data_IF_345761481108
#
_entry.id   IF_345761481108
#
_cell.length_a   1.000
_cell.length_b   1.000
_cell.length_c   1.000
_cell.angle_alpha   90.00
_cell.angle_beta   90.00
_cell.angle_gamma   90.00
#
_symmetry.space_group_name_H-M   'P 1'
#
loop_
_entity.id
_entity.type
_entity.pdbx_description
1 polymer ?
#
# COMPACT_ATOMS: atom_id res chain seq x y z
N UNK A 1 -13.96 18.27 -6.94
CA UNK A 1 -13.88 17.33 -6.10
C UNK A 1 -14.63 15.90 -6.93
N UNK A 2 -13.86 15.25 -7.68
CA UNK A 2 -14.09 14.23 -8.13
C UNK A 2 -14.29 12.75 -7.17
N UNK A 3 -14.93 11.79 -7.83
CA UNK A 3 -15.48 10.64 -7.04
C UNK A 3 -15.09 9.61 -8.08
N UNK A 4 -14.01 8.62 -7.78
CA UNK A 4 -13.91 7.57 -8.62
C UNK A 4 -14.39 6.22 -7.39
N UNK A 5 -14.96 5.29 -8.71
CA UNK A 5 -15.11 3.82 -8.03
C UNK A 5 -13.85 2.62 -8.27
N UNK A 6 -13.72 2.50 -6.94
CA UNK A 6 -12.45 1.65 -6.55
C UNK A 6 -12.86 0.09 -7.21
N UNK A 7 -13.83 -0.44 -7.32
CA UNK A 7 -14.67 -1.59 -7.56
C UNK A 7 -15.73 -1.41 -8.36
N UNK A 8 -15.89 -2.43 -8.90
CA UNK A 8 -16.97 -3.32 -9.98
C UNK A 8 -18.67 -2.67 -8.68
N UNK A 9 -19.20 -1.95 -9.38
CA UNK A 9 -20.65 -1.17 -8.52
C UNK A 9 -21.50 -1.98 -9.46
N UNK A 10 -22.81 -2.93 -8.91
CA UNK A 10 -24.14 -3.27 -9.59
C UNK A 10 -24.86 -2.43 -9.59
N UNK A 11 -25.96 -2.30 -10.29
CA UNK A 11 -26.85 -1.50 -10.84
C UNK A 11 -27.72 -1.65 -9.62
N UNK A 12 -28.17 -0.47 -8.70
CA UNK A 12 -28.86 -0.22 -7.61
C UNK A 12 -28.18 -0.59 -5.94
N UNK A 13 -26.84 -0.70 -6.10
CA UNK A 13 -25.91 -0.73 -5.53
C UNK A 13 -25.55 0.62 -4.58
N UNK A 14 -25.90 1.07 -2.80
CA UNK A 14 -25.74 1.57 -2.54
C UNK A 14 -23.60 2.74 -2.83
N UNK A 15 -23.62 3.82 -2.98
CA UNK A 15 -22.54 4.24 -3.11
C UNK A 15 -21.28 4.54 -1.47
N UNK A 16 -20.64 4.07 -1.62
CA UNK A 16 -20.50 4.34 -0.22
C UNK A 16 -19.08 4.68 0.23
N UNK A 17 -17.95 5.60 1.00
CA UNK A 17 -16.66 5.74 0.72
C UNK A 17 -16.61 6.31 2.44
N UNK A 18 -15.60 5.64 2.95
CA UNK A 18 -14.97 5.71 4.01
C UNK A 18 -14.79 7.70 5.07
N UNK A 19 -15.03 7.43 6.06
CA UNK A 19 -15.01 8.61 6.75
C UNK A 19 -13.57 8.51 7.57
N UNK A 20 -12.80 7.44 7.66
CA UNK A 20 -11.65 7.23 8.82
C UNK A 20 -10.82 6.74 7.64
N UNK A 21 -9.71 6.47 8.60
CA UNK A 21 -8.34 5.76 8.02
C UNK A 21 -9.04 4.39 7.74
N UNK A 22 -9.63 4.03 8.87
CA UNK A 22 -9.92 2.61 9.03
C UNK A 22 -9.10 2.20 10.65
N UNK A 23 -8.64 1.17 10.79
CA UNK A 23 -8.20 0.35 12.01
C UNK A 23 -9.41 -0.67 12.98
N UNK A 24 -8.83 -1.24 13.95
CA UNK A 24 -9.77 -1.98 14.56
C UNK A 24 -11.40 -1.55 15.27
N UNK A 25 -12.42 -2.42 15.20
CA UNK A 25 -13.47 -2.09 15.14
C UNK A 25 -13.90 -1.35 16.52
N UNK A 26 -13.80 -1.59 18.04
CA UNK A 26 -13.76 -0.51 18.68
C UNK A 26 -12.92 0.82 18.03
N UNK A 27 -12.17 0.89 17.55
CA UNK A 27 -11.85 2.53 17.51
C UNK A 27 -12.43 3.23 16.44
N UNK A 28 -13.18 2.27 15.33
CA UNK A 28 -13.74 2.58 14.43
C UNK A 28 -15.28 2.86 14.46
N UNK A 29 -15.59 2.33 15.79
CA UNK A 29 -17.24 2.43 16.19
C UNK A 29 -17.14 3.67 16.79
N UNK A 30 -16.00 3.90 17.87
CA UNK A 30 -16.11 5.02 18.33
C UNK A 30 -15.59 6.30 18.03
N UNK A 31 -15.13 6.44 16.60
CA UNK A 31 -14.59 7.55 15.94
C UNK A 31 -16.12 7.70 15.02
N UNK A 32 -16.92 6.71 14.62
CA UNK A 32 -17.79 6.68 13.87
C UNK A 32 -19.17 7.64 14.60
N UNK A 33 -19.37 6.75 15.53
CA UNK A 33 -20.14 7.32 16.50
C UNK A 33 -19.80 8.98 17.44
N UNK A 34 -18.37 8.97 18.12
CA UNK A 34 -18.07 10.11 17.93
C UNK A 34 -18.29 11.28 17.31
N UNK A 35 -17.70 11.42 15.97
CA UNK A 35 -17.63 12.50 14.96
C UNK A 35 -18.70 12.55 13.96
N UNK A 36 -19.60 11.46 13.71
CA UNK A 36 -20.37 11.40 12.96
C UNK A 36 -22.43 10.91 13.27
N UNK A 37 -21.79 10.51 14.57
CA UNK A 37 -23.31 10.49 15.64
C UNK A 37 -23.99 8.99 15.40
N UNK A 38 -23.67 8.15 14.44
CA UNK A 38 -24.24 6.85 14.27
C UNK A 38 -23.62 5.41 14.74
N UNK A 39 -23.97 4.05 14.65
CA UNK A 39 -23.68 3.29 14.96
C UNK A 39 -23.36 2.01 13.15
N UNK A 40 -22.39 2.20 13.17
CA UNK A 40 -21.80 1.60 11.89
C UNK A 40 -22.35 0.26 11.40
N UNK A 41 -22.77 -0.01 10.58
CA UNK A 41 -23.45 -1.55 10.59
C UNK A 41 -23.08 -1.73 9.05
N UNK A 42 -21.47 -1.71 8.38
CA UNK A 42 -20.69 -2.14 7.27
C UNK A 42 -20.25 -3.31 7.23
N UNK A 43 -20.24 -4.44 6.52
CA UNK A 43 -20.15 -5.69 6.37
C UNK A 43 -19.17 -6.15 8.14
N UNK A 44 -18.14 -5.58 7.76
CA UNK A 44 -16.83 -6.01 9.36
C UNK A 44 -17.54 -5.69 9.98
N UNK A 45 -18.46 -4.18 10.41
CA UNK A 45 -18.64 -4.03 11.78
C UNK A 45 -20.03 -5.12 12.48
N UNK A 46 -20.22 -5.78 10.85
CA UNK A 46 -20.67 -6.58 11.34
C UNK A 46 -21.17 -8.12 11.17
N UNK A 47 -19.69 -8.40 11.29
CA UNK A 47 -19.57 -9.43 11.14
C UNK A 47 -19.47 -10.52 13.41
N UNK A 48 -19.81 -11.91 12.69
CA UNK A 48 -20.07 -12.54 13.81
C UNK A 48 -18.42 -12.67 15.17
N UNK A 49 -18.60 -13.01 16.32
CA UNK A 49 -17.45 -11.91 17.09
C UNK A 49 -15.95 -12.71 17.07
N UNK A 50 -16.01 -14.23 16.33
CA UNK A 50 -14.79 -14.31 16.33
C UNK A 50 -14.17 -13.73 14.57
N UNK A 51 -14.82 -14.05 13.72
CA UNK A 51 -14.75 -13.06 12.27
C UNK A 51 -13.73 -12.18 12.46
N UNK A 52 -14.67 -10.75 13.40
CA UNK A 52 -14.34 -9.75 13.93
C UNK A 52 -13.46 -9.58 14.49
N UNK A 53 -12.78 -10.56 15.61
CA UNK A 53 -11.80 -10.27 16.27
C UNK A 53 -10.78 -11.00 15.16
N UNK A 54 -10.91 -11.84 14.56
CA UNK A 54 -9.40 -11.93 13.47
C UNK A 54 -9.16 -10.38 12.19
N UNK A 55 -10.17 -10.12 11.64
CA UNK A 55 -10.04 -8.52 11.44
C UNK A 55 -9.53 -7.84 12.15
N UNK A 56 -10.00 -7.49 13.32
CA UNK A 56 -9.31 -6.89 14.72
C UNK A 56 -7.59 -6.72 14.83
N UNK A 57 -7.71 -8.06 15.09
CA UNK A 57 -5.73 -8.17 14.93
C UNK A 57 -5.50 -7.78 14.10
N UNK A 58 -5.55 -8.33 12.87
CA UNK A 58 -5.20 -8.18 11.44
C UNK A 58 -4.67 -6.37 11.52
N UNK A 59 -5.73 -5.40 11.46
CA UNK A 59 -6.20 -4.41 11.26
C UNK A 59 -5.36 -3.58 12.50
N UNK A 60 -5.12 -4.15 13.92
CA UNK A 60 -3.89 -3.87 14.87
C UNK A 60 -2.53 -4.06 14.44
N UNK A 61 -2.13 -5.35 13.63
CA UNK A 61 -0.88 -5.35 13.06
C UNK A 61 -0.57 -4.59 11.97
N UNK A 62 -1.46 -4.41 10.96
CA UNK A 62 -1.33 -3.53 10.33
C UNK A 62 -1.20 -1.96 10.56
N UNK A 63 -1.88 -1.49 12.06
CA UNK A 63 -0.79 -0.30 11.94
C UNK A 63 0.16 -0.23 12.89
N UNK A 64 0.65 -1.42 13.76
CA UNK A 64 2.18 -1.58 14.00
C UNK A 64 3.33 -1.33 12.60
N UNK A 65 2.33 -2.08 11.83
CA UNK A 65 3.47 -2.08 10.31
C UNK A 65 3.76 -0.63 9.82
N UNK A 66 2.66 -0.14 9.16
CA UNK A 66 2.44 1.43 9.12
C UNK A 66 3.65 1.74 10.22
N UNK A 67 3.14 1.95 11.21
CA UNK A 67 4.16 3.22 11.80
C UNK A 67 5.48 2.54 11.67
N UNK A 68 5.72 1.20 11.58
CA UNK A 68 7.76 0.95 11.67
C UNK A 68 7.92 1.04 10.48
N UNK A 69 7.06 0.95 9.46
CA UNK A 69 7.26 1.57 7.99
C UNK A 69 7.54 3.11 8.00
N UNK A 70 7.01 3.72 8.73
CA UNK A 70 7.35 5.07 8.82
C UNK A 70 8.51 5.65 9.31
N UNK A 71 9.32 4.62 10.04
CA UNK A 71 10.39 5.07 11.11
C UNK A 71 11.51 5.10 10.02
N UNK A 72 11.84 6.60 9.73
CA UNK A 72 13.42 6.63 8.94
C UNK A 72 14.78 5.69 9.47
N UNK A 73 14.64 5.34 10.79
CA UNK A 73 15.81 4.71 10.92
C UNK A 73 15.34 3.17 10.55
N UNK A 74 14.80 2.55 10.89
CA UNK A 74 14.51 1.38 10.21
C UNK A 74 14.90 1.12 9.12
N UNK A 75 13.57 1.71 8.29
CA UNK A 75 14.24 2.01 6.36
C UNK A 75 15.56 2.50 6.24
N UNK A 76 16.19 2.96 6.79
CA UNK A 76 18.15 3.21 6.66
C UNK A 76 18.82 1.89 6.55
N UNK A 77 18.50 1.36 8.18
CA UNK A 77 19.45 0.63 8.56
C UNK A 77 18.93 -1.08 8.37
N UNK A 78 18.09 -1.09 8.40
CA UNK A 78 16.81 -2.49 8.48
C UNK A 78 16.18 -2.47 7.18
N UNK A 79 16.78 -2.63 6.26
CA UNK A 79 15.63 -2.55 4.72
C UNK A 79 15.28 -3.67 4.41
N UNK A 80 15.91 -4.52 4.11
CA UNK A 80 14.98 -6.06 4.24
C UNK A 80 13.66 -6.09 5.07
N UNK A 81 14.04 -5.93 6.46
CA UNK A 81 12.43 -5.84 7.18
C UNK A 81 11.71 -4.89 7.48
N UNK A 82 12.09 -3.42 6.60
CA UNK A 82 11.26 -2.63 6.72
C UNK A 82 10.60 -3.40 5.19
N UNK A 83 11.24 -3.39 4.00
CA UNK A 83 10.40 -4.06 2.68
C UNK A 83 9.64 -5.69 3.19
N UNK A 84 9.81 -6.47 3.93
CA UNK A 84 9.10 -7.07 4.14
C UNK A 84 7.63 -7.24 4.94
N UNK A 85 8.13 -5.53 6.05
CA UNK A 85 6.97 -5.55 6.73
C UNK A 85 5.60 -4.62 5.86
N UNK A 86 6.20 -4.13 4.69
CA UNK A 86 5.63 -3.68 3.38
C UNK A 86 4.78 -4.85 2.42
N UNK A 87 5.75 -5.70 2.44
CA UNK A 87 4.88 -6.80 1.90
C UNK A 87 4.04 -7.54 2.91
N UNK A 88 4.04 -7.67 4.23
CA UNK A 88 3.01 -7.87 5.26
C UNK A 88 1.82 -7.59 5.53
N UNK A 89 1.67 -6.16 4.94
CA UNK A 89 0.92 -5.14 5.58
C UNK A 89 0.21 -5.12 3.68
N UNK A 90 0.41 -5.55 2.77
CA UNK A 90 -0.23 -5.64 1.54
C UNK A 90 -1.34 -7.28 1.54
N UNK A 91 -0.45 -7.94 2.15
CA UNK A 91 -1.08 -9.34 2.20
C UNK A 91 -2.46 -8.70 3.77
N UNK A 92 -2.28 -7.67 4.32
CA UNK A 92 -3.42 -7.99 4.98
C UNK A 92 -4.49 -6.73 4.66
N UNK A 93 -4.44 -6.08 3.36
CA UNK A 93 -5.07 -4.76 2.57
C UNK A 93 -5.51 -5.65 1.95
N UNK A 94 -4.73 -6.99 1.17
CA UNK A 94 -6.11 -7.72 0.10
C UNK A 94 -6.54 -8.75 1.29
N UNK A 95 -6.58 -9.26 2.34
CA UNK A 95 -7.54 -9.78 3.33
C UNK A 95 -8.59 -9.07 3.89
N UNK A 96 -7.82 -7.63 3.58
CA UNK A 96 -9.50 -6.70 4.42
C UNK A 96 -10.19 -6.38 3.42
N UNK A 97 -9.72 -6.35 2.21
CA UNK A 97 -10.05 -5.86 1.18
C UNK A 97 -9.64 -4.03 1.03
N UNK A 98 -8.77 -3.92 1.16
CA UNK A 98 -8.25 -2.28 1.32
C UNK A 98 -8.09 -2.00 -0.02
N UNK A 99 -9.04 -1.41 -0.67
CA UNK A 99 -8.70 -0.81 -1.86
C UNK A 99 -8.65 1.08 -2.28
N UNK A 100 -8.59 1.65 -1.28
CA UNK A 100 -8.47 2.87 -0.93
C UNK A 100 -6.93 3.52 -0.99
N UNK A 101 -6.65 5.22 -0.68
CA UNK A 101 -5.38 5.43 -0.85
C UNK A 101 -4.53 4.92 -0.24
N UNK A 102 -4.32 3.92 0.71
CA UNK A 102 -3.70 3.25 1.66
C UNK A 102 -2.76 2.26 0.80
N UNK A 103 -3.33 1.40 -0.10
CA UNK A 103 -2.67 0.79 -1.51
C UNK A 103 -1.61 1.80 -2.31
N UNK A 104 -2.09 2.45 -2.68
CA UNK A 104 -0.80 3.29 -3.66
C UNK A 104 0.00 3.98 -2.83
N UNK A 105 -0.13 4.41 -1.19
CA UNK A 105 0.60 4.97 -0.40
C UNK A 105 1.66 3.47 0.20
N UNK A 106 0.99 2.79 0.45
CA UNK A 106 1.94 1.50 0.51
C UNK A 106 3.00 1.44 -0.17
N UNK A 107 2.71 1.05 -1.52
CA UNK A 107 3.66 0.99 -2.57
C UNK A 107 4.51 1.96 -3.05
N UNK A 108 3.94 3.37 -2.37
CA UNK A 108 5.20 4.68 -2.67
C UNK A 108 6.31 4.36 -1.62
N UNK A 109 5.88 3.32 -0.18
CA UNK A 109 6.88 3.98 0.95
C UNK A 109 7.81 2.55 0.22
N UNK A 110 7.40 1.13 0.04
CA UNK A 110 8.18 0.45 -0.59
C UNK A 110 9.21 0.91 -1.92
N UNK A 111 8.55 2.05 -2.35
CA UNK A 111 9.25 2.57 -3.65
C UNK A 111 10.44 3.56 -3.39
N UNK A 112 10.06 4.05 -1.49
CA UNK A 112 10.90 4.96 -1.35
C UNK A 112 12.35 4.09 -0.67
N UNK A 113 12.10 3.20 0.31
CA UNK A 113 12.79 1.86 0.89
C UNK A 113 14.01 2.23 -0.91
N UNK A 114 13.36 1.15 -1.30
CA UNK A 114 13.84 0.57 -2.58
C UNK A 114 15.01 2.16 -3.23
N UNK A 115 14.39 2.87 -3.29
CA UNK A 115 15.39 4.33 -3.85
C UNK A 115 16.38 4.71 -3.17
N UNK A 116 16.32 4.86 -1.90
CA UNK A 116 17.36 5.02 -0.67
C UNK A 116 18.85 4.06 -1.27
N UNK A 117 18.07 2.90 -1.23
CA UNK A 117 19.00 1.63 -1.33
C UNK A 117 20.11 1.69 -2.57
N UNK A 118 19.58 2.66 -3.69
CA UNK A 118 19.49 2.79 -5.37
C UNK A 118 19.07 1.31 -5.96
N UNK A 119 17.68 1.00 -5.57
CA UNK A 119 17.81 -0.52 -6.46
C UNK A 119 16.40 0.23 -7.74
N UNK A 120 17.05 0.70 -8.85
CA UNK A 120 16.30 1.35 -9.93
C UNK A 120 15.46 0.33 -10.32
N UNK A 121 15.83 -1.20 -10.24
CA UNK A 121 14.42 -2.31 -11.13
C UNK A 121 13.09 -2.16 -10.11
N UNK A 122 13.45 -2.24 -8.63
CA UNK A 122 12.26 -2.17 -7.67
C UNK A 122 11.45 -1.11 -7.64
N UNK A 123 12.19 0.15 -7.98
CA UNK A 123 11.69 1.03 -8.06
C UNK A 123 10.23 1.85 -9.05
N UNK A 124 11.20 1.55 -10.19
CA UNK A 124 10.08 0.96 -11.57
C UNK A 124 8.77 0.51 -11.32
N UNK A 125 8.67 -0.82 -10.45
CA UNK A 125 8.09 -1.77 -10.57
C UNK A 125 7.20 -0.65 -9.65
N UNK A 126 7.46 -0.65 -7.96
CA UNK A 126 6.74 0.09 -7.63
C UNK A 126 6.14 1.71 -7.61
N UNK A 127 6.74 2.09 -8.40
CA UNK A 127 6.27 3.88 -8.80
C UNK A 127 5.04 3.15 -9.96
N UNK A 128 4.92 2.12 -10.89
CA UNK A 128 3.91 1.38 -11.40
C UNK A 128 3.06 0.87 -10.91
N UNK A 129 3.27 0.11 -9.79
CA UNK A 129 1.55 -0.45 -8.83
C UNK A 129 1.54 0.97 -8.22
N UNK A 130 1.96 2.08 -7.47
CA UNK A 130 1.94 2.90 -6.66
C UNK A 130 0.90 3.89 -7.90
N UNK A 131 1.27 4.16 -9.15
CA UNK A 131 0.67 4.84 -10.20
C UNK A 131 -0.87 4.35 -10.37
N UNK A 132 -0.74 3.05 -11.22
CA UNK A 132 -2.19 2.49 -11.76
C UNK A 132 -3.16 2.19 -10.63
N UNK A 133 -2.73 2.28 -9.05
CA UNK A 133 -3.55 2.46 -7.81
C UNK A 133 -3.83 3.57 -7.66
N UNK A 134 -3.17 4.67 -7.66
CA UNK A 134 -3.93 6.31 -7.93
C UNK A 134 -4.34 6.55 -9.05
N UNK A 135 -4.38 5.85 -10.32
CA UNK A 135 -5.76 5.78 -11.23
C UNK A 135 -6.66 5.64 -11.13
N UNK A 136 -6.84 3.93 -10.49
CA UNK A 136 -8.17 3.96 -10.36
C UNK A 136 -8.74 4.50 -8.76
N UNK A 137 -8.01 5.36 -7.70
CA UNK A 137 -8.33 6.11 -6.64
C UNK A 137 -9.16 8.07 -7.23
N UNK A 138 -8.17 8.36 -7.93
CA UNK A 138 -8.27 9.63 -8.06
C UNK A 138 -8.56 9.79 -9.80
N UNK A 139 -8.60 8.77 -10.88
CA UNK A 139 -8.73 8.90 -12.05
C UNK A 139 -6.95 9.01 -12.83
N UNK A 140 -7.60 9.31 -14.09
CA UNK A 140 -6.03 9.30 -15.41
C UNK A 140 -5.46 10.69 -15.07
N UNK A 141 -6.08 11.61 -14.98
CA UNK A 141 -5.89 12.94 -14.69
C UNK A 141 -5.10 13.33 -13.33
N UNK A 142 -4.95 12.40 -12.37
CA UNK A 142 -4.26 12.26 -11.04
C UNK A 142 -3.01 13.15 -11.60
N UNK A 143 -2.36 14.11 -10.86
CA UNK A 143 -1.14 14.68 -10.93
C UNK A 143 0.09 13.79 -10.43
N UNK A 144 -0.49 13.03 -8.82
CA UNK A 144 0.43 12.68 -8.33
C UNK A 144 0.36 10.78 -9.30
N UNK A 145 -0.20 10.17 -10.06
CA UNK A 145 -0.02 8.90 -10.95
C UNK A 145 0.59 10.13 -11.97
N UNK A 146 0.75 10.93 -12.75
CA UNK A 146 1.62 11.88 -13.39
C UNK A 146 3.12 11.79 -13.17
N UNK A 147 3.35 12.35 -11.54
CA UNK A 147 4.74 12.30 -10.91
C UNK A 147 5.05 10.78 -11.08
N UNK A 148 4.60 9.57 -10.59
CA UNK A 148 5.26 8.48 -10.80
C UNK A 148 5.37 7.90 -12.14
N UNK A 149 4.77 8.23 -13.00
CA UNK A 149 4.83 7.97 -14.44
C UNK A 149 6.57 8.84 -14.63
N UNK A 150 7.27 9.51 -14.28
CA UNK A 150 7.85 10.13 -14.18
C UNK A 150 9.42 9.10 -13.77
N UNK A 151 8.90 8.70 -12.71
CA UNK A 151 9.37 7.64 -11.33
C UNK A 151 9.80 6.27 -12.52
N UNK A 152 8.51 5.48 -12.98
CA UNK A 152 8.69 4.38 -13.68
C UNK A 152 9.86 4.42 -14.87
N UNK A 153 9.98 5.75 -15.75
CA UNK A 153 10.71 6.06 -17.08
C UNK A 153 12.02 6.50 -16.20
N UNK A 154 12.32 6.83 -15.30
CA UNK A 154 13.50 7.52 -14.70
C UNK A 154 13.67 7.19 -12.94
N UNK A 155 13.83 6.31 -12.57
CA UNK A 155 13.68 6.15 -10.83
C UNK A 155 15.13 6.96 -10.50
N UNK A 156 16.17 6.91 -10.35
CA UNK A 156 17.25 8.02 -10.40
C UNK A 156 16.92 8.97 -10.16
N UNK A 157 15.71 9.86 -10.31
CA UNK A 157 15.20 11.10 -10.42
C UNK A 157 14.25 11.13 -9.31
N UNK A 158 13.70 9.86 -8.62
CA UNK A 158 13.63 10.41 -6.62
C UNK A 158 14.58 11.05 -5.97
N UNK A 159 13.66 11.87 -5.36
CA UNK A 159 14.59 12.63 -4.01
C UNK A 159 15.50 12.36 -3.28
N UNK A 160 15.26 10.93 -2.86
CA UNK A 160 16.17 10.61 -2.01
C UNK A 160 16.59 9.02 -2.41
N UNK A 161 17.12 9.03 -3.93
CA UNK A 161 17.63 8.02 -4.58
C UNK A 161 19.34 8.14 -4.04
N UNK A 162 19.36 7.09 -3.92
CA UNK A 162 21.11 6.70 -3.65
C UNK A 162 21.71 7.08 -2.39
N UNK A 163 20.84 7.30 -1.23
CA UNK A 163 21.59 7.65 -0.34
C UNK A 163 22.64 6.82 0.41
N UNK A 164 22.51 5.20 -0.06
CA UNK A 164 23.07 4.17 0.28
C UNK A 164 23.18 3.66 -1.11
N UNK A 165 23.61 2.11 -1.02
CA UNK A 165 23.98 1.36 -2.27
C UNK A 165 23.68 -0.29 -2.17
N UNK A 166 23.32 -0.39 -0.84
CA UNK A 166 22.82 -1.79 -0.53
C UNK A 166 22.63 -2.94 -1.08
N UNK A 167 21.77 -1.69 -2.72
CA UNK A 167 20.58 -2.78 -3.29
C UNK A 167 20.54 -2.36 -4.34
N UNK A 168 21.91 -1.91 -5.27
CA UNK A 168 22.55 -1.09 -6.26
C UNK A 168 21.78 -2.07 -7.07
N UNK A 169 21.14 -1.51 -8.13
CA UNK A 169 20.84 -2.13 -9.54
C UNK A 169 20.24 -1.05 -10.54
N UNK A 170 19.83 -1.88 -11.60
CA UNK A 170 19.70 -1.07 -12.93
C UNK A 170 18.13 -1.23 -13.55
N UNK A 171 17.52 -0.13 -14.74
CA UNK A 171 16.65 -0.89 -15.09
C UNK A 171 16.61 -2.00 -16.10
N UNK A 172 17.95 -2.70 -16.40
CA UNK A 172 18.26 -3.67 -16.91
C UNK A 172 17.61 -4.88 -16.57
N UNK A 173 18.07 -4.89 -15.07
CA UNK A 173 18.01 -5.96 -14.25
C UNK A 173 16.41 -6.58 -13.96
N UNK A 174 15.49 -5.83 -13.78
CA UNK A 174 14.10 -6.55 -13.68
C UNK A 174 14.40 -7.77 -14.72
N UNK A 175 13.64 -8.59 -13.70
CA UNK A 175 13.12 -10.24 -14.30
C UNK A 175 12.33 -9.88 -15.28
N UNK A 176 12.92 -10.97 -16.46
CA UNK A 176 12.17 -11.16 -17.96
C UNK A 176 11.30 -12.38 -18.31
N UNK A 177 10.52 -12.81 -18.64
CA UNK A 177 9.74 -14.18 -18.34
C UNK A 177 10.21 -15.11 -17.13
N UNK A 178 9.93 -14.82 -16.52
CA UNK A 178 9.70 -15.30 -14.98
C UNK A 178 8.16 -15.75 -14.40
N UNK A 179 8.15 -16.44 -14.04
CA UNK A 179 6.48 -16.66 -13.56
C UNK A 179 6.01 -15.46 -12.53
N UNK A 180 4.63 -14.93 -12.28
CA UNK A 180 4.39 -14.29 -11.41
C UNK A 180 5.06 -14.24 -9.97
N UNK A 181 5.19 -15.77 -9.66
CA UNK A 181 5.35 -16.27 -8.16
C UNK A 181 7.05 -16.53 -7.98
N UNK A 182 7.65 -16.27 -8.68
CA UNK A 182 9.24 -15.98 -8.77
C UNK A 182 9.28 -14.13 -9.45
N UNK A 183 8.20 -13.37 -9.77
CA UNK A 183 8.10 -12.32 -9.99
C UNK A 183 7.91 -11.70 -8.84
N UNK A 184 7.13 -11.78 -7.87
CA UNK A 184 6.60 -11.45 -6.49
C UNK A 184 8.02 -11.67 -5.59
N UNK A 185 8.40 -12.68 -5.30
CA UNK A 185 9.69 -13.07 -4.72
C UNK A 185 10.57 -12.45 -4.97
N UNK A 186 10.47 -12.34 -6.08
CA UNK A 186 12.00 -10.86 -5.97
C UNK A 186 12.02 -9.95 -5.91
N UNK A 187 10.68 -9.37 -6.25
CA UNK A 187 10.55 -7.79 -5.67
C UNK A 187 10.20 -7.39 -4.75
N UNK A 188 9.52 -8.15 -3.62
CA UNK A 188 9.61 -8.59 -2.38
C UNK A 188 11.03 -8.34 -1.94
N UNK A 189 12.03 -9.03 -2.50
CA UNK A 189 13.20 -9.57 -1.72
C UNK A 189 13.46 -10.71 -0.88
N UNK A 190 11.85 -11.29 -0.91
CA UNK A 190 11.71 -12.75 -0.07
C UNK A 190 12.70 -13.59 -0.49
N UNK A 191 12.76 -14.34 0.39
CA UNK A 191 13.92 -15.88 0.58
C UNK A 191 12.88 -16.63 0.42
N UNK A 192 13.04 -17.71 -0.66
CA UNK A 192 12.23 -19.17 -0.45
C UNK A 192 12.40 -20.02 0.66
#
# INVERSE_FOLDING_TARGET
>A
MLVHAVRNIEPGSELTLSYIAGGPSTERRSNIKTYFGFDCACELCSLGPEARKISDERLQKAQKLDEAIGDPKRVRYMPDRALADCRQLLSIYESEQVMDLRLPRLYYDALQICGMHSDQARVCIFAQRSRDARILCEGRDSSEAAALEKLVSKPSSFENFGVTKNWKSTLGEVPKDVGDVEFEQWLWRAKN
#
